data_IF_412438725576
#
_entry.id   IF_412438725576
#
_cell.length_a   1.000
_cell.length_b   1.000
_cell.length_c   1.000
_cell.angle_alpha   90.00
_cell.angle_beta   90.00
_cell.angle_gamma   90.00
#
_symmetry.space_group_name_H-M   'P 1'
#
loop_
_entity.id
_entity.type
_entity.pdbx_description
1 polymer ?
#
# COMPACT_ATOMS: atom_id res chain seq x y z
N UNK A 1 37.25 41.97 -10.73
CA UNK A 1 37.10 40.79 -10.04
C UNK A 1 37.30 40.17 -9.13
N UNK A 2 36.73 39.70 -7.84
CA UNK A 2 36.75 39.60 -6.76
C UNK A 2 38.04 37.95 -6.54
N UNK A 3 39.11 37.99 -6.29
CA UNK A 3 39.92 36.88 -6.20
C UNK A 3 39.73 35.43 -4.94
N UNK A 4 38.37 35.43 -4.58
CA UNK A 4 37.61 34.63 -3.61
C UNK A 4 36.32 34.50 -3.20
N UNK A 5 35.41 34.66 -4.68
CA UNK A 5 34.15 34.66 -4.47
C UNK A 5 34.15 32.99 -5.39
N UNK A 6 33.27 31.97 -4.80
CA UNK A 6 33.11 30.33 -5.34
C UNK A 6 32.45 31.02 -6.24
N UNK A 7 32.97 30.08 -7.23
CA UNK A 7 32.11 29.61 -8.86
C UNK A 7 31.33 29.57 -8.59
N UNK A 8 29.77 29.68 -9.54
CA UNK A 8 28.93 29.45 -9.87
C UNK A 8 29.04 28.30 -10.06
N UNK A 9 28.38 27.08 -9.70
CA UNK A 9 28.29 25.73 -9.60
C UNK A 9 27.61 25.18 -11.71
N UNK A 10 27.87 26.74 -12.43
CA UNK A 10 27.34 26.27 -13.84
C UNK A 10 28.21 25.16 -14.59
N UNK A 11 29.28 24.60 -13.85
CA UNK A 11 30.03 23.91 -14.85
C UNK A 11 29.36 22.24 -14.80
N UNK A 12 28.20 21.99 -13.83
CA UNK A 12 27.73 20.64 -14.24
C UNK A 12 26.53 21.27 -14.01
N UNK A 13 25.87 20.41 -15.36
CA UNK A 13 24.50 20.77 -15.65
C UNK A 13 23.87 20.23 -14.35
N UNK A 14 22.70 21.62 -13.67
CA UNK A 14 22.08 21.24 -12.07
C UNK A 14 21.17 20.32 -12.87
N UNK A 15 21.23 19.09 -12.15
CA UNK A 15 19.93 17.93 -12.63
C UNK A 15 19.35 18.30 -11.70
N UNK A 16 18.80 19.43 -11.48
CA UNK A 16 17.34 20.12 -11.08
C UNK A 16 16.88 20.92 -11.65
N UNK A 17 17.28 21.34 -13.10
CA UNK A 17 17.49 22.94 -13.58
C UNK A 17 16.87 22.70 -15.37
N UNK A 18 16.51 21.15 -15.77
CA UNK A 18 15.61 20.91 -16.85
C UNK A 18 14.30 20.74 -16.08
N UNK A 19 13.16 20.21 -17.01
CA UNK A 19 12.24 19.54 -16.49
C UNK A 19 12.89 17.95 -16.81
N UNK A 20 12.43 17.56 -15.33
CA UNK A 20 13.08 16.38 -15.21
C UNK A 20 11.37 15.43 -15.50
N UNK A 21 11.18 15.11 -16.54
CA UNK A 21 9.70 14.58 -16.84
C UNK A 21 9.82 13.11 -16.05
N UNK A 22 10.78 12.61 -16.20
CA UNK A 22 11.55 10.93 -15.46
C UNK A 22 11.88 11.02 -14.25
N UNK A 23 12.68 11.14 -13.93
CA UNK A 23 13.66 11.55 -12.42
C UNK A 23 13.03 11.51 -11.23
N UNK A 24 12.50 12.57 -11.15
CA UNK A 24 11.75 13.15 -10.12
C UNK A 24 10.44 12.79 -9.44
N UNK A 25 10.09 11.81 -9.70
CA UNK A 25 8.55 11.55 -9.25
C UNK A 25 8.27 10.74 -8.02
N UNK A 26 9.69 10.26 -7.57
CA UNK A 26 9.77 9.29 -6.32
C UNK A 26 11.12 10.36 -5.77
N UNK A 27 11.13 11.23 -4.95
CA UNK A 27 11.84 12.19 -3.97
C UNK A 27 11.19 12.04 -2.56
N UNK A 28 11.83 12.48 -1.52
CA UNK A 28 11.71 12.60 0.01
C UNK A 28 10.28 13.62 -0.05
N UNK A 29 9.65 14.46 -0.42
CA UNK A 29 8.99 15.32 -0.78
C UNK A 29 7.64 14.57 -1.08
N UNK A 30 7.80 14.18 -2.46
CA UNK A 30 6.77 13.49 -3.61
C UNK A 30 6.24 12.11 -2.29
N UNK A 31 7.29 10.80 -1.55
CA UNK A 31 7.11 9.87 -0.94
C UNK A 31 6.24 10.46 0.29
N UNK A 32 6.76 10.97 0.98
CA UNK A 32 5.64 11.46 2.40
C UNK A 32 4.54 11.97 2.08
N UNK A 33 4.05 12.67 1.18
CA UNK A 33 2.69 12.64 0.11
C UNK A 33 1.88 11.19 0.02
N UNK A 34 2.32 10.41 -0.97
CA UNK A 34 2.34 9.44 -1.29
C UNK A 34 1.72 8.31 0.24
N UNK A 35 2.37 8.31 0.99
CA UNK A 35 2.20 7.68 2.24
C UNK A 35 2.01 8.52 3.17
N UNK A 36 1.59 9.47 3.28
CA UNK A 36 0.90 9.86 4.83
C UNK A 36 -0.47 10.41 3.92
N UNK A 37 -0.78 10.94 2.97
CA UNK A 37 -2.18 11.32 2.32
C UNK A 37 -2.89 10.60 1.20
N UNK A 38 -1.86 9.53 0.64
CA UNK A 38 -3.15 8.74 -0.26
C UNK A 38 -3.71 7.53 0.34
N UNK A 39 -3.00 6.39 1.18
CA UNK A 39 -3.77 5.30 1.44
C UNK A 39 -4.27 5.51 2.95
N UNK A 40 -3.60 6.29 3.52
CA UNK A 40 -4.38 6.52 4.92
C UNK A 40 -5.68 7.55 5.08
N UNK A 41 -5.38 8.71 3.88
CA UNK A 41 -6.51 8.96 4.12
C UNK A 41 -8.00 7.83 3.34
N UNK A 42 -7.77 7.31 2.62
CA UNK A 42 -8.60 6.33 1.84
C UNK A 42 -8.95 4.98 2.72
N UNK A 43 -7.67 4.57 3.98
CA UNK A 43 -8.53 3.69 4.62
C UNK A 43 -9.08 4.18 5.92
N UNK A 44 -9.16 5.04 6.34
CA UNK A 44 -9.12 6.17 7.50
C UNK A 44 -10.16 6.59 7.32
N UNK A 45 -10.67 7.64 5.83
CA UNK A 45 -12.05 7.98 5.17
C UNK A 45 -11.35 9.67 5.39
N UNK A 46 -11.87 10.07 4.58
CA UNK A 46 -11.87 11.70 3.83
C UNK A 46 -13.07 11.95 4.19
N UNK A 47 -13.55 13.10 5.03
CA UNK A 47 -14.82 13.51 4.84
C UNK A 47 -14.97 15.22 4.31
N UNK A 48 -15.78 15.17 2.70
CA UNK A 48 -15.71 16.38 2.23
C UNK A 48 -17.13 16.88 2.05
N UNK A 49 -18.26 17.92 1.82
CA UNK A 49 -18.78 18.50 1.70
C UNK A 49 -20.21 17.43 2.66
N UNK A 50 -19.66 17.18 3.55
CA UNK A 50 -20.65 16.04 4.46
C UNK A 50 -20.81 14.32 4.28
N UNK A 51 -20.19 14.43 3.28
CA UNK A 51 -19.94 12.51 2.46
C UNK A 51 -18.70 11.71 3.23
N UNK A 52 -18.22 11.21 3.69
CA UNK A 52 -17.42 10.71 3.67
C UNK A 52 -17.37 9.23 2.92
N UNK A 53 -15.26 9.08 2.23
CA UNK A 53 -14.95 8.78 1.24
C UNK A 53 -13.91 7.70 1.90
N UNK A 54 -14.34 6.37 1.66
CA UNK A 54 -13.25 5.19 2.00
C UNK A 54 -13.53 4.25 1.61
N UNK A 55 -12.43 3.26 1.56
CA UNK A 55 -12.14 2.32 0.90
C UNK A 55 -13.06 1.38 1.83
N UNK A 56 -13.64 0.41 1.37
CA UNK A 56 -14.85 -0.98 1.84
C UNK A 56 -13.59 -1.89 1.68
N UNK A 57 -12.60 -2.27 2.14
CA UNK A 57 -11.47 -3.42 1.37
C UNK A 57 -12.60 -5.01 1.96
N UNK A 58 -12.79 -5.10 3.10
CA UNK A 58 -13.62 -6.27 3.17
C UNK A 58 -15.48 -6.59 2.22
N UNK A 59 -15.60 -5.41 2.22
CA UNK A 59 -16.59 -5.62 1.31
C UNK A 59 -16.48 -6.05 -0.20
N UNK A 60 -15.03 -5.07 -0.53
CA UNK A 60 -14.22 -5.44 -1.78
C UNK A 60 -13.99 -6.89 -1.97
N UNK A 61 -13.40 -7.37 -0.71
CA UNK A 61 -12.94 -8.58 -1.07
C UNK A 61 -13.89 -9.90 -1.14
N UNK A 62 -14.90 -9.77 -0.16
CA UNK A 62 -16.36 -10.72 -0.49
C UNK A 62 -16.98 -10.37 -1.75
N UNK A 63 -17.19 -9.42 -2.67
CA UNK A 63 -17.92 -8.96 -3.14
C UNK A 63 -17.74 -8.79 -4.98
N UNK A 64 -16.16 -8.52 -4.54
CA UNK A 64 -15.79 -8.15 -6.43
C UNK A 64 -15.67 -9.38 -7.01
N UNK A 65 -15.30 -10.51 -6.73
CA UNK A 65 -15.35 -11.83 -7.89
C UNK A 65 -13.56 -11.69 -7.77
N UNK A 66 -12.95 -11.30 -7.78
CA UNK A 66 -11.49 -11.21 -7.96
C UNK A 66 -11.02 -12.49 -7.32
N UNK A 67 -11.44 -12.36 -5.58
CA UNK A 67 -10.53 -13.20 -4.97
C UNK A 67 -11.13 -15.10 -4.62
N UNK A 68 -10.11 -16.01 -5.24
CA UNK A 68 -11.08 -17.10 -5.07
C UNK A 68 -11.20 -17.69 -3.88
N UNK A 69 -10.52 -18.15 -2.84
CA UNK A 69 -10.59 -18.48 -1.59
C UNK A 69 -10.33 -16.95 -0.30
N UNK A 70 -11.36 -15.99 -0.13
CA UNK A 70 -10.41 -15.32 0.58
C UNK A 70 -10.09 -15.32 2.48
N UNK A 71 -10.91 -16.72 2.27
CA UNK A 71 -10.80 -17.32 4.13
C UNK A 71 -8.94 -18.31 4.15
N UNK A 72 -9.04 -18.16 2.85
CA UNK A 72 -6.98 -18.68 3.32
C UNK A 72 -6.30 -18.01 3.36
N UNK A 73 -5.64 -17.47 4.10
CA UNK A 73 -4.51 -15.96 4.08
C UNK A 73 -3.20 -16.00 3.24
N UNK A 74 -2.89 -17.27 2.78
CA UNK A 74 -2.20 -17.35 1.24
C UNK A 74 -2.76 -16.77 0.25
N UNK A 75 -3.51 -17.45 -0.22
CA UNK A 75 -4.78 -17.17 -1.45
C UNK A 75 -4.47 -15.83 -1.49
N UNK A 76 -5.28 -15.30 -0.08
CA UNK A 76 -5.39 -13.64 0.35
C UNK A 76 -4.36 -12.89 -0.15
N UNK A 77 -3.25 -13.34 0.03
CA UNK A 77 -1.85 -12.36 0.46
C UNK A 77 -1.29 -12.61 -1.23
N UNK A 78 -1.65 -14.08 -2.01
CA UNK A 78 -0.75 -14.11 -3.07
C UNK A 78 -1.65 -13.36 -4.00
N UNK A 79 -3.12 -13.21 -3.91
CA UNK A 79 -4.13 -12.44 -5.00
C UNK A 79 -4.04 -11.16 -4.83
N UNK A 80 -3.94 -10.89 -3.84
CA UNK A 80 -3.91 -8.72 -3.67
C UNK A 80 -2.39 -8.53 -4.10
N UNK A 81 -1.12 -9.09 -3.95
CA UNK A 81 0.11 -9.26 -4.44
C UNK A 81 -0.26 -9.19 -5.96
N UNK A 82 -0.73 -10.00 -7.10
CA UNK A 82 -0.82 -10.46 -8.07
C UNK A 82 -1.55 -9.00 -9.09
N UNK A 83 -2.38 -8.84 -8.12
CA UNK A 83 -3.37 -6.99 -8.35
C UNK A 83 -2.47 -5.92 -8.36
N UNK A 84 -1.94 -5.73 -7.55
CA UNK A 84 -1.22 -4.49 -6.95
C UNK A 84 0.26 -4.57 -7.54
N UNK A 85 1.29 -6.02 -7.56
CA UNK A 85 2.56 -5.74 -8.00
C UNK A 85 2.39 -6.37 -9.88
N UNK A 86 3.42 -5.86 -10.49
CA UNK A 86 3.73 -6.86 -11.55
C UNK A 86 4.02 -8.54 -11.44
N UNK A 87 4.82 -8.85 -11.00
CA UNK A 87 5.41 -10.06 -10.03
C UNK A 87 4.97 -10.19 -8.63
N UNK A 88 4.99 -11.16 -8.20
CA UNK A 88 4.37 -11.64 -6.61
C UNK A 88 5.82 -11.99 -5.65
N UNK A 89 6.23 -11.35 -4.92
CA UNK A 89 7.83 -11.80 -4.48
C UNK A 89 7.45 -13.21 -3.72
N UNK A 90 9.06 -13.73 -4.07
CA UNK A 90 9.07 -15.12 -2.93
C UNK A 90 9.60 -15.09 -1.72
N UNK A 91 10.06 -16.11 -1.25
CA UNK A 91 11.12 -16.07 -0.38
C UNK A 91 10.30 -14.86 1.04
N UNK A 92 11.07 -14.52 1.77
CA UNK A 92 11.20 -13.84 3.02
C UNK A 92 10.49 -12.91 2.44
N UNK A 93 10.57 -12.12 1.28
CA UNK A 93 9.43 -11.11 1.31
C UNK A 93 7.99 -10.97 1.25
N UNK A 94 7.83 -12.38 0.48
CA UNK A 94 6.22 -12.67 0.86
C UNK A 94 5.75 -12.70 1.87
N UNK A 95 6.90 -13.58 2.87
CA UNK A 95 6.64 -14.11 4.34
C UNK A 95 6.26 -12.96 5.12
N UNK A 96 7.19 -12.03 4.80
CA UNK A 96 7.21 -10.44 5.60
C UNK A 96 5.36 -9.95 5.41
N UNK A 97 5.19 -10.23 3.59
CA UNK A 97 3.68 -9.00 4.15
C UNK A 97 2.47 -9.87 4.58
N UNK A 98 2.69 -11.61 4.38
CA UNK A 98 2.12 -12.52 5.29
C UNK A 98 2.13 -12.18 6.98
N UNK A 99 2.58 -11.92 7.24
CA UNK A 99 3.21 -11.85 8.73
C UNK A 99 2.80 -10.05 9.13
N UNK A 100 2.76 -9.41 8.05
CA UNK A 100 1.82 -8.11 8.97
C UNK A 100 0.59 -8.52 8.31
N UNK A 101 -0.09 -9.15 7.32
CA UNK A 101 -1.27 -9.79 7.35
C UNK A 101 -1.93 -9.97 8.86
N UNK A 102 -1.35 -11.11 9.42
CA UNK A 102 -1.88 -11.69 10.18
C UNK A 102 -1.56 -11.33 11.41
N UNK A 103 -0.43 -10.41 11.84
CA UNK A 103 -0.05 -9.70 12.61
C UNK A 103 0.48 -10.52 13.61
N UNK A 104 1.40 -11.96 13.29
CA UNK A 104 2.08 -13.05 14.25
C UNK A 104 0.82 -14.04 14.56
N UNK A 105 -0.49 -13.72 14.13
CA UNK A 105 -1.40 -14.65 14.46
C UNK A 105 -1.49 -15.80 13.22
N UNK A 106 -2.24 -17.10 14.36
CA UNK A 106 -2.30 -18.07 13.20
C UNK A 106 -3.16 -17.84 12.08
N UNK A 107 -2.90 -18.40 10.68
CA UNK A 107 -3.67 -18.65 9.19
C UNK A 107 -4.74 -19.15 9.97
N UNK A 108 -5.42 -19.50 10.71
CA UNK A 108 -6.31 -20.78 11.35
C UNK A 108 -7.50 -19.38 12.21
N UNK A 109 -6.76 -18.69 12.85
CA UNK A 109 -7.47 -17.55 13.18
C UNK A 109 -8.25 -16.94 12.33
N UNK A 110 -7.30 -16.26 11.34
CA UNK A 110 -7.68 -15.47 10.25
C UNK A 110 -8.90 -16.39 9.36
N UNK A 111 -8.69 -17.80 8.96
CA UNK A 111 -10.01 -18.66 8.86
C UNK A 111 -11.32 -18.82 9.65
N UNK A 112 -11.25 -18.27 10.78
CA UNK A 112 -12.34 -18.37 11.41
C UNK A 112 -13.37 -17.22 11.49
N UNK A 113 -12.35 -15.87 12.02
CA UNK A 113 -13.04 -14.55 11.62
C UNK A 113 -13.58 -13.99 9.96
N UNK A 114 -12.96 -14.66 9.25
CA UNK A 114 -13.42 -14.65 8.19
C UNK A 114 -14.73 -15.52 8.01
N UNK A 115 -14.56 -16.46 8.32
CA UNK A 115 -16.02 -17.40 8.73
C UNK A 115 -17.03 -16.59 9.20
N UNK A 116 -16.35 -15.98 10.09
CA UNK A 116 -17.41 -15.35 10.87
C UNK A 116 -17.77 -13.93 10.39
N UNK A 117 -17.15 -13.07 9.45
CA UNK A 117 -17.84 -12.30 8.84
C UNK A 117 -18.69 -12.73 7.35
N UNK A 118 -18.25 -13.72 7.26
CA UNK A 118 -19.39 -14.82 6.60
C UNK A 118 -20.81 -14.84 6.91
N UNK A 119 -20.79 -14.95 7.61
CA UNK A 119 -21.87 -15.80 8.80
C UNK A 119 -22.90 -14.85 9.28
N UNK A 120 -22.01 -13.28 9.75
CA UNK A 120 -22.75 -12.47 10.77
C UNK A 120 -22.82 -11.27 9.57
N UNK A 121 -22.22 -11.24 9.15
CA UNK A 121 -21.96 -9.75 8.50
C UNK A 121 -21.10 -9.12 8.49
N UNK A 122 -20.65 -9.01 9.97
CA UNK A 122 -19.83 -7.96 10.90
C UNK A 122 -18.55 -8.19 10.15
N UNK A 123 -17.78 -7.07 9.40
CA UNK A 123 -16.57 -6.76 8.98
C UNK A 123 -15.64 -6.45 9.60
N UNK A 124 -15.93 -5.84 11.26
CA UNK A 124 -15.00 -5.26 12.29
C UNK A 124 -13.62 -5.97 12.35
N UNK A 125 -13.75 -7.20 12.67
CA UNK A 125 -12.24 -8.52 12.77
C UNK A 125 -11.65 -8.47 11.37
N UNK A 126 -12.42 -8.55 10.26
CA UNK A 126 -11.73 -8.76 8.59
C UNK A 126 -10.92 -7.30 8.33
N UNK A 127 -11.68 -6.60 8.74
CA UNK A 127 -11.30 -4.75 8.15
C UNK A 127 -10.27 -4.51 8.15
N UNK A 128 -9.78 -5.00 9.62
CA UNK A 128 -8.41 -4.55 9.91
C UNK A 128 -6.98 -5.06 9.77
N UNK A 129 -6.89 -6.68 9.75
CA UNK A 129 -5.73 -6.95 8.78
C UNK A 129 -5.78 -6.68 7.30
N UNK A 130 -7.34 -6.89 6.58
CA UNK A 130 -6.88 -6.58 5.39
C UNK A 130 -6.36 -5.04 4.77
N UNK A 131 -6.69 -3.86 5.56
CA UNK A 131 -6.41 -2.95 5.77
C UNK A 131 -4.96 -2.50 5.98
N UNK A 132 -4.82 -3.45 7.33
CA UNK A 132 -2.86 -3.03 7.45
C UNK A 132 -2.23 -4.01 5.97
N UNK A 133 -2.77 -4.94 5.61
CA UNK A 133 -2.15 -5.50 4.53
C UNK A 133 -2.29 -4.66 3.06
N UNK A 134 -3.05 -4.08 2.99
CA UNK A 134 -3.40 -2.98 1.62
C UNK A 134 -2.32 -2.07 1.86
N UNK A 135 -2.08 -1.45 2.85
CA UNK A 135 -1.31 -0.41 3.50
C UNK A 135 0.07 -0.49 3.59
N UNK A 136 0.80 -2.16 3.57
CA UNK A 136 1.90 -2.33 3.93
C UNK A 136 2.13 -2.55 1.99
N UNK A 137 1.34 -3.06 1.49
CA UNK A 137 1.59 -3.41 -0.20
C UNK A 137 1.92 -1.75 -0.47
N UNK A 138 1.20 -0.68 -0.38
CA UNK A 138 1.03 0.17 -1.00
C UNK A 138 2.33 1.20 -0.32
N UNK A 139 2.44 0.78 0.40
CA UNK A 139 3.86 1.52 1.20
C UNK A 139 5.30 1.05 0.71
N UNK A 140 4.93 -0.05 0.38
CA UNK A 140 6.38 -1.00 -0.07
C UNK A 140 6.98 -0.20 -1.49
N UNK A 141 8.73 -0.52 -1.04
CA UNK A 141 9.25 0.41 -2.29
C UNK A 141 8.79 -0.31 -3.40
N UNK A 142 8.27 -1.52 -3.63
CA UNK A 142 8.11 -2.66 -5.08
C UNK A 142 6.94 -1.86 -5.60
N UNK A 143 5.64 -1.46 -4.50
CA UNK A 143 4.60 -0.91 -5.30
C UNK A 143 4.68 0.77 -5.66
N UNK A 144 5.85 1.21 -5.01
CA UNK A 144 6.07 2.81 -5.30
C UNK A 144 6.98 3.28 -6.66
N UNK A 145 7.73 2.19 -6.65
CA UNK A 145 8.32 1.80 -8.29
C UNK A 145 7.77 1.40 -9.35
N UNK A 146 6.85 1.48 -9.20
CA UNK A 146 5.70 1.08 -10.74
C UNK A 146 4.82 2.47 -11.19
#
# INVERSE_FOLDING_TARGET
MPVFSPQSVNGYAAYSSSPNYDKNWITTSSLRIRYNNTIDFFINGLTYNGFTFKLNNAAFVKDSGYFTNPGNADTLVTEFLQMMFVEVPDGTRYDEFKTIFLNNLSPINWQNEWNNYINTGNATNVKIPIDRLVKAIIKSPEFQIL
#
